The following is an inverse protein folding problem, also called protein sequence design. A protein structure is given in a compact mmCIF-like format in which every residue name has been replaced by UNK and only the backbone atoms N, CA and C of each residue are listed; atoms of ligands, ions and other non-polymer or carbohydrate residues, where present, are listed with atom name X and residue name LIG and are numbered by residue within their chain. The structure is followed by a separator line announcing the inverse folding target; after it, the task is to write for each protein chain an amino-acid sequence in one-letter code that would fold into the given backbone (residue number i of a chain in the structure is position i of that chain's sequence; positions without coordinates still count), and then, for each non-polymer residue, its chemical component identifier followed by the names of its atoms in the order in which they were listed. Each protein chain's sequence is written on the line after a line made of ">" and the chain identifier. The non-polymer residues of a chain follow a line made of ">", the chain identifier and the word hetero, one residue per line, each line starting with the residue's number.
data_IF_123413738845
#
_entry.id   IF_123413738845
#
_cell.length_a   1.000
_cell.length_b   1.000
_cell.length_c   1.000
_cell.angle_alpha   90.00
_cell.angle_beta   90.00
_cell.angle_gamma   90.00
#
_symmetry.space_group_name_H-M   'P 1'
#
loop_
_entity.id
_entity.type
_entity.pdbx_description
1 polymer ?
#
# COMPACT_ATOMS: atom_id res chain seq x y z
N UNK A 1 21.15 -15.90 5.51
CA UNK A 1 20.68 -15.73 4.35
C UNK A 1 21.19 -16.12 2.73
N UNK A 2 20.43 -17.29 2.41
CA UNK A 2 21.59 -17.03 1.05
C UNK A 2 21.09 -16.43 -0.68
N UNK A 3 21.62 -14.98 -1.15
CA UNK A 3 20.84 -14.42 -1.98
C UNK A 3 21.33 -15.73 -3.31
N UNK A 4 20.26 -14.98 -4.12
CA UNK A 4 20.66 -15.59 -5.80
C UNK A 4 22.25 -15.05 -6.21
N UNK A 5 22.73 -15.48 -6.70
CA UNK A 5 24.14 -15.65 -7.34
C UNK A 5 24.40 -13.70 -8.09
N UNK A 6 23.05 -13.98 -9.01
CA UNK A 6 22.78 -12.88 -9.75
C UNK A 6 22.41 -11.68 -9.65
N UNK A 7 21.81 -11.52 -8.26
CA UNK A 7 21.47 -10.44 -6.88
C UNK A 7 22.57 -9.56 -6.18
N UNK A 8 23.86 -10.52 -6.26
CA UNK A 8 24.97 -9.57 -5.25
C UNK A 8 25.45 -9.42 -5.88
N UNK A 9 25.89 -10.27 -7.36
CA UNK A 9 26.77 -9.56 -8.60
C UNK A 9 25.73 -8.26 -8.85
N UNK A 10 24.83 -7.95 -8.49
CA UNK A 10 24.01 -6.44 -9.84
C UNK A 10 24.14 -5.62 -8.73
N UNK A 11 23.94 -6.07 -7.30
CA UNK A 11 24.12 -4.72 -6.46
C UNK A 11 25.47 -4.28 -6.08
N UNK A 12 26.18 -4.94 -5.89
CA UNK A 12 27.85 -5.26 -5.99
C UNK A 12 28.20 -4.07 -6.96
N UNK A 13 27.70 -4.68 -8.55
CA UNK A 13 27.93 -3.45 -9.11
C UNK A 13 27.43 -2.21 -9.31
N UNK A 14 26.10 -2.05 -9.04
CA UNK A 14 25.02 -1.10 -9.25
C UNK A 14 25.91 0.27 -7.77
N UNK A 15 26.22 -0.55 -6.59
CA UNK A 15 26.34 0.04 -5.16
C UNK A 15 27.95 0.36 -5.16
N UNK A 16 28.46 -0.33 -5.74
CA UNK A 16 30.25 -0.69 -5.26
C UNK A 16 30.36 -0.24 -3.84
N UNK A 17 31.32 0.52 -3.56
CA UNK A 17 31.65 0.63 -1.51
C UNK A 17 30.64 0.73 -0.80
N UNK A 18 29.29 0.89 -1.83
CA UNK A 18 27.66 0.48 -0.53
C UNK A 18 27.45 -1.13 -0.53
N UNK A 19 27.58 -1.32 -1.43
CA UNK A 19 26.84 -3.21 -1.60
C UNK A 19 27.32 -3.97 -0.20
N UNK A 20 27.95 -3.19 0.34
CA UNK A 20 28.02 -4.02 2.07
C UNK A 20 27.37 -4.28 2.77
N UNK A 21 26.78 -3.17 2.82
CA UNK A 21 26.26 -2.33 3.62
C UNK A 21 24.77 -2.22 3.32
N UNK A 22 24.27 -2.08 2.40
CA UNK A 22 23.50 -2.83 1.49
C UNK A 22 22.65 -4.19 1.87
N UNK A 23 23.72 -4.98 1.68
CA UNK A 23 23.42 -6.74 1.45
C UNK A 23 23.28 -6.80 3.25
N UNK A 24 24.03 -6.19 4.29
CA UNK A 24 24.12 -6.56 5.29
C UNK A 24 22.94 -6.04 5.71
N UNK A 25 21.92 -4.84 5.71
CA UNK A 25 20.65 -4.98 5.96
C UNK A 25 19.47 -5.62 5.98
N UNK A 26 19.72 -6.58 5.00
CA UNK A 26 18.68 -7.59 4.88
C UNK A 26 18.67 -9.06 5.97
N UNK A 27 20.21 -8.46 7.00
CA UNK A 27 19.79 -9.50 7.95
C UNK A 27 19.71 -8.95 9.34
N UNK A 28 19.18 -7.47 9.28
CA UNK A 28 18.34 -6.40 10.45
C UNK A 28 17.39 -7.21 10.23
N UNK A 29 16.79 -6.53 11.87
CA UNK A 29 15.58 -6.63 12.07
C UNK A 29 14.23 -6.28 10.94
N UNK A 30 13.60 -6.72 10.83
CA UNK A 30 12.26 -6.36 9.55
C UNK A 30 11.35 -5.67 10.50
N UNK A 31 11.50 -3.78 9.93
CA UNK A 31 10.75 -2.85 11.22
C UNK A 31 9.63 -2.93 10.10
N UNK A 32 8.59 -3.53 11.22
CA UNK A 32 6.96 -3.61 11.35
C UNK A 32 6.16 -2.36 11.52
N UNK A 33 5.25 -1.42 10.71
CA UNK A 33 4.08 -0.84 10.91
C UNK A 33 3.25 -1.33 10.30
N UNK A 34 2.03 0.39 10.93
CA UNK A 34 0.77 0.13 10.52
C UNK A 34 0.25 1.51 10.68
N UNK A 35 -0.78 1.43 9.87
CA UNK A 35 -1.91 2.79 9.54
C UNK A 35 -2.92 2.83 10.45
N UNK A 36 -3.13 3.82 10.93
CA UNK A 36 -4.21 4.51 11.11
C UNK A 36 -5.52 4.64 10.17
N UNK A 37 -6.51 4.28 10.50
CA UNK A 37 -7.96 4.62 9.28
C UNK A 37 -8.78 5.82 9.93
N UNK A 38 -8.65 6.82 9.42
CA UNK A 38 -8.93 8.28 9.88
C UNK A 38 -10.42 8.34 9.30
N UNK A 39 -11.09 7.18 8.73
CA UNK A 39 -12.22 7.10 8.36
C UNK A 39 -13.24 6.52 9.38
N UNK A 40 -12.43 6.30 10.46
CA UNK A 40 -13.64 5.28 11.62
C UNK A 40 -13.72 6.29 12.49
N UNK A 41 -15.05 6.84 13.27
CA UNK A 41 -15.14 7.52 13.83
C UNK A 41 -14.80 7.68 15.33
N UNK A 42 -14.41 6.07 15.94
CA UNK A 42 -14.02 5.55 17.02
C UNK A 42 -12.92 5.66 16.40
N UNK A 43 -11.17 6.48 16.99
CA UNK A 43 -10.28 6.43 17.04
C UNK A 43 -9.58 6.26 18.35
N UNK A 44 -8.12 5.40 18.07
CA UNK A 44 -7.63 5.00 19.64
C UNK A 44 -6.30 5.85 19.52
N UNK A 45 -5.58 6.07 20.70
CA UNK A 45 -4.00 6.23 20.98
C UNK A 45 -3.56 5.15 20.49
N UNK A 46 -2.25 5.71 19.35
CA UNK A 46 -1.09 4.93 19.47
C UNK A 46 0.05 5.81 19.40
N UNK A 47 1.17 4.42 19.83
CA UNK A 47 2.35 5.22 20.48
C UNK A 47 3.32 5.43 19.01
N UNK A 48 4.18 5.94 19.28
CA UNK A 48 5.48 5.21 17.90
C UNK A 48 4.98 5.70 16.53
N UNK A 49 4.84 6.95 16.58
CA UNK A 49 3.94 7.65 15.50
C UNK A 49 5.55 7.57 14.05
N UNK A 50 5.42 7.37 12.70
CA UNK A 50 6.55 7.58 12.29
C UNK A 50 6.46 8.69 11.12
N UNK A 51 8.00 9.14 12.25
CA UNK A 51 7.90 10.97 11.76
C UNK A 51 7.35 11.15 10.21
N UNK A 52 7.05 12.14 9.86
CA UNK A 52 6.67 13.00 8.24
C UNK A 52 5.78 11.95 7.65
N UNK A 53 5.06 11.07 8.46
CA UNK A 53 4.03 9.93 7.52
C UNK A 53 2.46 10.36 8.11
N UNK A 54 1.42 10.69 7.40
CA UNK A 54 0.13 10.76 7.69
C UNK A 54 -0.86 9.31 8.61
N UNK A 55 -0.94 9.43 9.78
CA UNK A 55 -1.55 7.81 10.80
C UNK A 55 -0.70 6.77 10.47
N UNK A 56 0.78 7.10 9.77
CA UNK A 56 1.83 5.64 10.62
C UNK A 56 2.45 5.75 11.62
N UNK A 57 2.29 4.52 12.08
CA UNK A 57 2.90 4.30 13.22
C UNK A 57 3.55 2.78 13.21
N UNK A 58 5.42 2.77 14.13
CA UNK A 58 6.02 1.85 14.10
C UNK A 58 4.97 0.54 15.37
N UNK A 59 4.93 -0.72 14.63
CA UNK A 59 4.49 -1.65 15.44
C UNK A 59 3.94 -2.62 14.85
N UNK A 60 3.36 -4.27 15.31
CA UNK A 60 2.95 -4.98 14.54
C UNK A 60 1.71 -4.84 15.36
N UNK A 61 0.64 -5.19 14.54
CA UNK A 61 -0.80 -5.37 13.97
C UNK A 61 -1.22 -6.76 13.83
N UNK A 62 -1.33 -7.82 15.04
CA UNK A 62 -2.30 -9.09 14.93
C UNK A 62 -3.26 -8.85 13.45
N UNK A 63 -3.71 -10.02 12.23
CA UNK A 63 -5.05 -10.19 11.70
C UNK A 63 -5.99 -10.30 12.38
N UNK A 64 -6.29 -11.13 13.99
CA UNK A 64 -7.09 -11.20 14.95
C UNK A 64 -7.51 -9.70 15.88
N UNK A 65 -6.68 -8.92 16.06
CA UNK A 65 -7.17 -8.02 16.36
C UNK A 65 -8.29 -7.11 16.29
N UNK A 66 -8.93 -6.49 17.57
CA UNK A 66 -9.99 -5.47 17.39
C UNK A 66 -10.05 -4.82 16.52
N UNK A 67 -8.59 -4.32 16.68
CA UNK A 67 -8.23 -2.80 15.61
C UNK A 67 -8.23 -3.23 14.33
N UNK A 68 -7.83 -4.51 13.84
CA UNK A 68 -7.68 -5.23 12.26
C UNK A 68 -9.10 -5.25 11.76
N UNK A 69 -9.68 -5.97 12.88
CA UNK A 69 -10.86 -6.77 12.72
C UNK A 69 -12.02 -5.74 12.45
N UNK A 70 -11.97 -4.66 12.79
CA UNK A 70 -12.86 -3.79 12.82
C UNK A 70 -12.54 -2.50 11.89
N UNK A 71 -11.61 -2.39 10.99
CA UNK A 71 -10.83 -1.53 10.18
C UNK A 71 -10.06 -0.38 10.77
N UNK A 72 -10.39 -0.80 12.01
CA UNK A 72 -9.22 0.83 12.38
C UNK A 72 -7.90 0.86 12.21
N UNK A 73 -7.46 -0.01 11.97
CA UNK A 73 -6.14 0.03 11.40
C UNK A 73 -5.83 -1.11 9.94
N UNK A 74 -5.07 -0.77 9.39
CA UNK A 74 -4.14 -1.21 8.14
C UNK A 74 -2.11 -1.93 8.18
N UNK A 75 -2.42 -2.77 8.53
CA UNK A 75 -0.92 -3.65 8.45
C UNK A 75 -0.33 -3.45 7.03
N UNK A 76 0.79 -1.83 7.32
CA UNK A 76 1.31 -1.82 5.98
C UNK A 76 2.84 -1.64 6.63
N UNK A 77 4.19 -1.68 5.78
CA UNK A 77 5.26 -1.15 5.89
C UNK A 77 5.41 -0.01 5.77
N UNK A 78 6.72 0.76 6.49
CA UNK A 78 6.86 1.89 6.42
C UNK A 78 6.97 2.07 4.77
N UNK A 79 7.95 2.07 3.97
CA UNK A 79 8.29 2.25 3.10
C UNK A 79 7.31 2.16 1.76
N UNK A 80 6.26 1.31 2.17
CA UNK A 80 5.01 0.82 1.30
C UNK A 80 4.02 2.17 1.25
N UNK A 81 4.26 3.08 2.62
CA UNK A 81 3.23 4.14 3.01
C UNK A 81 3.30 5.15 2.19
N UNK A 82 4.63 5.63 1.75
CA UNK A 82 4.99 6.19 0.89
C UNK A 82 4.86 6.71 -0.37
N UNK A 83 3.54 5.91 -1.12
CA UNK A 83 3.46 5.61 -2.57
C UNK A 83 2.06 6.35 -2.44
N UNK A 84 0.79 6.58 -1.46
CA UNK A 84 -0.55 7.13 -1.69
C UNK A 84 0.06 8.38 -1.13
N UNK A 85 1.34 8.77 -0.65
CA UNK A 85 1.65 9.93 0.53
C UNK A 85 2.14 10.75 -0.39
N UNK A 86 2.94 10.32 -1.56
CA UNK A 86 3.53 10.78 -2.72
C UNK A 86 2.09 11.22 -3.32
N UNK A 87 1.37 10.46 -3.88
CA UNK A 87 0.25 10.66 -4.61
C UNK A 87 -0.87 11.98 -4.30
N UNK A 88 -1.21 11.60 -2.52
CA UNK A 88 -1.53 13.12 -1.78
C UNK A 88 -2.75 13.35 -2.33
N UNK A 89 -4.18 12.50 -2.64
CA UNK A 89 -4.98 12.96 -3.57
C UNK A 89 -6.07 14.07 -2.83
N UNK A 90 -6.74 14.74 -3.35
CA UNK A 90 -7.67 15.85 -2.22
C UNK A 90 -8.98 15.04 -2.97
N UNK A 91 -9.59 15.53 -1.04
CA UNK A 91 -11.27 14.87 -1.40
C UNK A 91 -11.79 15.47 -2.54
N UNK A 92 -13.07 14.82 -3.03
CA UNK A 92 -13.63 15.49 -4.25
C UNK A 92 -12.89 14.96 -5.81
N UNK A 93 -11.49 14.48 -6.12
CA UNK A 93 -11.10 13.88 -6.91
C UNK A 93 -11.20 12.48 -7.41
N UNK A 94 -11.03 12.19 -9.04
CA UNK A 94 -11.39 10.74 -9.33
C UNK A 94 -10.00 10.29 -9.86
N UNK A 95 -9.69 8.90 -8.89
CA UNK A 95 -8.21 8.35 -8.54
C UNK A 95 -8.24 7.12 -9.15
N UNK A 96 -7.58 6.87 -9.27
CA UNK A 96 -7.27 5.05 -10.14
C UNK A 96 -6.08 4.83 -9.33
N UNK A 97 -5.99 3.67 -8.55
CA UNK A 97 -5.47 2.27 -8.12
C UNK A 97 -5.55 1.22 -8.99
N UNK A 98 -4.01 1.01 -10.00
CA UNK A 98 -4.54 0.31 -11.50
C UNK A 98 -4.10 -1.05 -10.68
N UNK A 99 -3.25 -1.69 -9.44
CA UNK A 99 -3.19 -2.38 -9.36
C UNK A 99 -3.13 -2.89 -7.74
N UNK A 100 -4.47 -3.00 -7.40
CA UNK A 100 -4.74 -2.68 -5.72
C UNK A 100 -4.56 -3.72 -5.05
N UNK A 101 -4.78 -4.81 -5.07
CA UNK A 101 -4.74 -5.28 -4.20
C UNK A 101 -3.13 -5.64 -3.80
N UNK A 102 -3.30 -6.11 -1.89
CA UNK A 102 -4.90 -6.61 -1.30
C UNK A 102 -5.72 -5.09 -0.86
N UNK A 103 -4.93 -4.07 -1.16
CA UNK A 103 -5.48 -2.62 -0.63
C UNK A 103 -4.97 -1.87 0.04
N UNK A 104 -3.94 -1.88 0.17
CA UNK A 104 -2.77 -1.18 1.37
C UNK A 104 -2.76 0.39 1.07
N UNK A 105 -2.80 0.21 -0.02
CA UNK A 105 -2.30 1.52 -0.98
C UNK A 105 -3.94 2.29 -1.61
N UNK A 106 -4.92 1.23 -2.07
CA UNK A 106 -6.32 1.79 -2.01
C UNK A 106 -6.94 2.37 -0.49
N UNK A 107 -6.50 1.75 0.30
CA UNK A 107 -7.08 2.02 1.62
C UNK A 107 -6.58 3.66 2.30
N UNK A 108 -5.41 3.53 1.80
CA UNK A 108 -4.52 5.04 2.01
C UNK A 108 -5.16 6.23 1.20
N UNK A 109 -5.35 5.44 -0.01
CA UNK A 109 -6.06 6.60 -1.21
C UNK A 109 -7.27 6.94 -0.68
N UNK A 110 -8.01 5.94 -0.46
CA UNK A 110 -9.71 6.12 0.43
C UNK A 110 -9.40 7.59 1.67
N UNK A 111 -8.81 6.94 2.75
CA UNK A 111 -8.30 7.81 3.51
C UNK A 111 -7.50 9.23 3.08
N UNK A 112 -7.10 9.86 2.63
CA UNK A 112 -7.00 11.00 1.64
C UNK A 112 -7.98 11.52 0.89
N UNK A 113 -9.13 10.94 0.57
CA UNK A 113 -10.05 11.50 -0.29
C UNK A 113 -11.18 11.89 0.15
N UNK A 114 -11.10 10.86 2.16
CA UNK A 114 -12.20 11.41 2.86
C UNK A 114 -13.57 11.14 2.41
N UNK A 115 -14.02 10.01 1.78
CA UNK A 115 -15.14 9.70 1.21
C UNK A 115 -16.00 10.47 0.22
N UNK A 116 -14.90 11.36 -0.34
CA UNK A 116 -15.13 12.50 -1.20
C UNK A 116 -14.79 11.87 -2.65
N UNK A 117 -15.30 12.31 -3.66
CA UNK A 117 -14.97 12.09 -5.11
C UNK A 117 -14.95 10.46 -5.45
N UNK A 118 -14.29 9.64 -5.92
CA UNK A 118 -14.04 8.24 -6.46
C UNK A 118 -12.64 7.74 -6.45
N UNK A 119 -12.88 6.40 -5.32
CA UNK A 119 -11.70 5.79 -6.05
C UNK A 119 -11.62 4.36 -6.87
N UNK A 120 -11.56 4.24 -8.02
CA UNK A 120 -11.46 3.36 -8.84
C UNK A 120 -10.42 2.23 -8.05
N UNK A 121 -10.23 0.96 -7.78
CA UNK A 121 -9.24 0.13 -7.17
C UNK A 121 -9.27 -0.94 -8.18
N UNK A 122 -8.40 -1.01 -8.65
CA UNK A 122 -8.59 -1.86 -10.13
C UNK A 122 -7.61 -3.10 -10.03
N UNK A 123 -7.90 -4.79 -10.09
CA UNK A 123 -6.65 -6.13 -10.08
C UNK A 123 -6.97 -6.55 -10.97
N UNK A 124 -6.34 -6.92 -11.55
CA UNK A 124 -6.36 -7.94 -12.52
C UNK A 124 -6.38 -9.60 -12.08
N UNK A 125 -6.43 -9.93 -11.37
CA UNK A 125 -6.62 -11.39 -9.93
C UNK A 125 -7.80 -11.14 -9.54
N UNK A 126 -8.74 -12.41 -10.41
CA UNK A 126 -10.05 -12.43 -9.81
C UNK A 126 -9.64 -12.73 -8.42
N UNK A 127 -9.21 -13.67 -7.66
CA UNK A 127 -8.87 -13.98 -6.77
C UNK A 127 -8.27 -13.10 -5.57
N UNK A 128 -7.38 -11.92 -6.00
CA UNK A 128 -6.95 -10.95 -5.28
C UNK A 128 -7.65 -10.04 -4.78
N UNK A 129 -8.78 -9.85 -6.26
CA UNK A 129 -9.84 -8.79 -6.37
C UNK A 129 -10.59 -8.71 -5.20
N UNK A 130 -11.03 -9.97 -4.63
CA UNK A 130 -11.79 -10.61 -3.25
C UNK A 130 -11.07 -9.83 -2.36
N UNK A 131 -9.89 -10.46 -1.69
CA UNK A 131 -9.51 -9.64 -0.57
C UNK A 131 -9.55 -8.20 -0.84
N UNK A 132 -9.25 -7.55 -1.41
CA UNK A 132 -8.98 -6.27 -1.86
C UNK A 132 -10.43 -5.68 -1.97
N UNK A 133 -11.90 -6.13 -2.09
CA UNK A 133 -13.31 -5.83 -1.78
C UNK A 133 -13.61 -5.91 -0.18
N UNK A 134 -12.87 -7.32 0.60
CA UNK A 134 -12.97 -7.84 1.85
C UNK A 134 -12.17 -6.33 2.64
N UNK A 135 -11.20 -6.39 2.51
CA UNK A 135 -10.24 -4.75 2.94
C UNK A 135 -10.87 -3.38 2.74
N UNK A 136 -11.77 -3.54 1.72
CA UNK A 136 -11.90 -1.87 1.39
C UNK A 136 -13.53 -1.64 2.66
N UNK A 137 -14.15 -2.72 2.43
CA UNK A 137 -15.49 -3.17 2.87
C UNK A 137 -15.27 -3.10 4.50
N UNK A 138 -14.09 -3.77 5.39
CA UNK A 138 -13.59 -3.61 6.31
C UNK A 138 -13.28 -2.03 7.10
N UNK A 139 -12.31 -1.75 6.10
CA UNK A 139 -11.50 -0.16 6.14
C UNK A 139 -13.11 1.18 6.05
N UNK A 140 -13.99 0.51 5.74
CA UNK A 140 -15.55 1.62 5.55
C UNK A 140 -15.21 2.56 4.60
N UNK A 141 -14.67 2.58 3.56
CA UNK A 141 -14.56 3.29 2.46
C UNK A 141 -16.01 3.36 1.47
N UNK A 142 -16.50 4.16 1.51
CA UNK A 142 -17.95 4.92 1.34
C UNK A 142 -18.20 4.91 -0.49
N UNK A 143 -16.78 5.63 -1.08
CA UNK A 143 -16.56 6.30 -2.49
C UNK A 143 -15.73 5.28 -3.14
N UNK A 144 -15.58 3.59 -2.91
CA UNK A 144 -14.79 3.15 -4.26
C UNK A 144 -15.26 2.13 -4.84
N UNK A 145 -14.67 2.15 -5.94
CA UNK A 145 -15.37 1.30 -7.00
C UNK A 145 -14.68 0.01 -7.37
N UNK A 146 -14.66 -1.45 -6.81
CA UNK A 146 -13.60 -2.18 -6.93
C UNK A 146 -13.87 -3.17 -8.47
N UNK A 147 -12.83 -3.26 -9.30
CA UNK A 147 -12.58 -3.65 -10.85
C UNK A 147 -11.60 -4.58 -10.84
N UNK A 148 -12.01 -6.15 -12.14
CA UNK A 148 -11.39 -7.06 -12.36
C UNK A 148 -11.15 -6.35 -13.55
N UNK A 149 -10.33 -5.95 -14.03
CA UNK A 149 -9.70 -5.67 -15.65
C UNK A 149 -9.15 -5.67 -16.12
N UNK A 150 -8.01 -5.77 -17.09
CA UNK A 150 -6.97 -4.98 -17.51
C UNK A 150 -6.63 -3.36 -17.99
N UNK A 151 -5.54 -3.25 -17.64
CA UNK A 151 -5.41 -1.90 -17.78
C UNK A 151 -5.73 -1.10 -19.16
N UNK A 152 -5.70 -1.85 -20.47
CA UNK A 152 -6.24 -1.82 -22.06
C UNK A 152 -7.60 -1.75 -21.73
N UNK A 153 -8.33 -2.07 -21.08
CA UNK A 153 -9.77 -2.10 -21.63
C UNK A 153 -10.38 -1.38 -20.66
N UNK A 154 -9.54 -0.60 -19.26
CA UNK A 154 -9.77 0.68 -18.31
C UNK A 154 -9.46 1.72 -19.62
N UNK A 155 -8.10 1.85 -19.96
CA UNK A 155 -7.98 3.18 -20.77
C UNK A 155 -8.87 3.39 -22.02
N UNK A 156 -9.23 2.44 -22.46
CA UNK A 156 -10.41 2.71 -23.66
C UNK A 156 -11.43 3.30 -23.05
N UNK A 157 -12.05 3.23 -21.91
CA UNK A 157 -13.44 3.39 -21.25
C UNK A 157 -12.58 4.61 -20.34
N UNK A 158 -12.02 5.04 -19.71
CA UNK A 158 -11.73 5.93 -18.96
C UNK A 158 -10.78 7.11 -19.52
N UNK A 159 -10.69 7.34 -20.66
CA UNK A 159 -9.50 8.50 -21.19
C UNK A 159 -9.61 9.44 -20.99
N UNK A 160 -8.55 10.03 -20.01
CA UNK A 160 -8.79 11.34 -19.11
C UNK A 160 -9.86 11.82 -18.22
N UNK A 161 -10.20 10.45 -17.55
CA UNK A 161 -11.22 10.61 -17.06
C UNK A 161 -10.69 10.92 -15.36
N UNK A 162 -9.36 10.44 -15.01
CA UNK A 162 -8.92 10.02 -13.78
C UNK A 162 -8.34 11.38 -13.34
N UNK A 163 -8.23 12.03 -12.24
CA UNK A 163 -6.93 13.26 -11.99
C UNK A 163 -5.72 13.09 -11.20
N UNK A 164 -5.73 11.41 -10.94
CA UNK A 164 -4.40 10.97 -10.45
C UNK A 164 -4.42 9.74 -10.77
N UNK A 165 -3.72 8.61 -10.71
CA UNK A 165 -3.26 7.25 -11.37
C UNK A 165 -2.17 6.90 -10.90
N UNK A 166 -2.42 5.52 -9.66
CA UNK A 166 -1.34 5.14 -8.48
C UNK A 166 -1.23 3.60 -9.79
N UNK A 167 0.13 3.30 -9.63
CA UNK A 167 0.81 1.97 -10.22
C UNK A 167 1.42 1.41 -9.50
N UNK A 168 0.78 0.19 -8.44
CA UNK A 168 2.40 -0.39 -7.82
C UNK A 168 2.29 -1.22 -8.82
N UNK A 169 3.57 -1.45 -9.45
CA UNK A 169 3.65 -2.58 -10.63
C UNK A 169 3.97 -4.00 -9.97
N UNK A 170 3.78 -4.78 -10.47
CA UNK A 170 3.90 -6.30 -10.37
C UNK A 170 5.70 -6.06 -10.23
N UNK A 171 6.37 -6.36 -9.42
CA UNK A 171 8.06 -5.93 -9.39
C UNK A 171 8.74 -7.83 -9.22
N UNK A 172 10.26 -7.69 -9.39
CA UNK A 172 10.52 -9.13 -8.93
C UNK A 172 11.08 -9.42 -7.51
N UNK A 173 10.20 -8.27 -6.46
CA UNK A 173 9.63 -8.30 -5.22
C UNK A 173 11.70 -8.67 -4.45
N UNK A 174 12.37 -8.23 -4.90
CA UNK A 174 13.86 -8.04 -4.06
C UNK A 174 13.56 -7.77 -2.67
N UNK A 175 13.33 -6.41 -2.70
CA UNK A 175 12.65 -5.81 -1.35
C UNK A 175 12.10 -6.54 0.25
N UNK A 176 11.59 -7.93 -0.78
CA UNK A 176 10.75 -9.37 0.06
C UNK A 176 11.95 -10.06 0.82
N UNK A 177 13.41 -9.64 0.35
CA UNK A 177 13.94 -11.20 0.78
C UNK A 177 14.59 -11.03 2.26
N UNK A 178 13.94 -9.44 2.94
CA UNK A 178 14.66 -9.39 4.24
C UNK A 178 13.49 -9.76 5.27
N UNK A 179 12.17 -10.56 4.52
CA UNK A 179 10.83 -10.39 5.50
C UNK A 179 10.02 -12.36 5.33
#
# INVERSE_FOLDING_TARGET
>A
MQFPEGFVEKYEAILEDEARDFLASFTQEAVSAFRVNPLKESQLPFADAIPNTLWGHYGKVSGKSPEHVTGLVYSQEPAAQMVAQVAQPSPGMKVLDLAAAPGGKSTQLAAYLANQGVLVSNEISSKRAKILVENMERFGATNVVVTNESADRLAKVFKGYFDVIVLDAPCSGEGMFRK
#
